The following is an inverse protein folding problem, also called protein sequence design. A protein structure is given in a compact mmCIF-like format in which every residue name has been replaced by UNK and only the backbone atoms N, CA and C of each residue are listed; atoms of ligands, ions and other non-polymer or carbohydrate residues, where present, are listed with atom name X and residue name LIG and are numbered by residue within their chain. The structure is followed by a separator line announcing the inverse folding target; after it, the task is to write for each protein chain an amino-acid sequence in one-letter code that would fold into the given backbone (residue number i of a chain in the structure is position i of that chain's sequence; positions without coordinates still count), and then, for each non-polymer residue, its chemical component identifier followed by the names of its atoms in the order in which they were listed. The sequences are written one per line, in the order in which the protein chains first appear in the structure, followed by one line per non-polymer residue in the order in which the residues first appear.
data_IF_871930977756
#
_entry.id   IF_871930977756
#
_cell.length_a   1.000
_cell.length_b   1.000
_cell.length_c   1.000
_cell.angle_alpha   90.00
_cell.angle_beta   90.00
_cell.angle_gamma   90.00
#
_symmetry.space_group_name_H-M   'P 1'
#
loop_
_entity.id
_entity.type
_entity.pdbx_description
1 polymer ?
#
# COMPACT_ATOMS: atom_id res chain seq x y z
N UNK A 1 -28.26 6.54 2.39
CA UNK A 1 -27.31 7.42 1.93
C UNK A 1 -26.70 8.58 3.32
N UNK A 2 -27.81 8.87 4.35
CA UNK A 2 -26.83 9.90 5.17
C UNK A 2 -25.27 9.37 5.97
N UNK A 3 -25.56 7.97 6.01
CA UNK A 3 -24.21 7.55 6.67
C UNK A 3 -23.20 7.16 5.86
N UNK A 4 -23.28 7.52 4.68
CA UNK A 4 -22.06 7.55 3.48
C UNK A 4 -21.46 8.78 3.94
N UNK A 5 -21.90 9.75 3.87
CA UNK A 5 -21.61 11.09 3.84
C UNK A 5 -20.84 11.32 5.10
N UNK A 6 -21.48 10.76 6.09
CA UNK A 6 -20.40 10.61 7.39
C UNK A 6 -19.02 9.71 7.42
N UNK A 7 -19.49 8.61 6.80
CA UNK A 7 -18.45 7.80 6.85
C UNK A 7 -17.14 8.67 5.56
N UNK A 8 -17.15 9.42 5.19
CA UNK A 8 -16.41 10.26 4.44
C UNK A 8 -15.53 11.35 4.73
N UNK A 9 -16.32 12.16 6.07
CA UNK A 9 -15.90 13.35 6.32
C UNK A 9 -14.73 13.30 7.27
N UNK A 10 -14.46 12.09 7.76
CA UNK A 10 -13.40 11.46 8.95
C UNK A 10 -12.20 10.93 8.08
N UNK A 11 -12.35 10.62 6.66
CA UNK A 11 -11.45 9.57 5.85
C UNK A 11 -11.96 9.88 4.70
N UNK A 12 -11.04 11.62 3.98
CA UNK A 12 -11.51 12.45 3.16
C UNK A 12 -11.61 11.32 2.01
N UNK A 13 -11.89 12.51 0.95
CA UNK A 13 -11.97 12.53 -0.50
C UNK A 13 -10.57 11.81 -1.67
N UNK A 14 -9.51 12.34 -0.78
CA UNK A 14 -8.44 11.85 -0.80
C UNK A 14 -8.31 10.44 -0.93
N UNK A 15 -8.28 9.27 0.06
CA UNK A 15 -8.24 7.95 0.69
C UNK A 15 -9.47 7.41 -0.21
N UNK A 16 -10.33 7.65 -0.32
CA UNK A 16 -11.69 7.26 -1.40
C UNK A 16 -10.58 7.03 -2.82
N UNK A 17 -10.30 8.26 -3.53
CA UNK A 17 -9.52 8.68 -4.64
C UNK A 17 -8.40 7.42 -4.36
N UNK A 18 -7.57 7.31 -3.73
CA UNK A 18 -6.25 6.66 -3.97
C UNK A 18 -6.63 4.85 -3.43
N UNK A 19 -7.83 4.77 -2.98
CA UNK A 19 -8.20 3.40 -2.85
C UNK A 19 -8.90 2.76 -3.84
N UNK A 20 -9.06 4.12 -4.35
CA UNK A 20 -10.06 3.53 -6.55
C UNK A 20 -8.99 3.35 -7.20
N UNK A 21 -8.15 4.18 -7.20
CA UNK A 21 -6.73 4.03 -7.96
C UNK A 21 -6.31 2.87 -8.18
N UNK A 22 -5.64 2.15 -6.55
CA UNK A 22 -5.26 1.15 -6.56
C UNK A 22 -6.10 -0.52 -6.54
N UNK A 23 -7.22 -0.19 -6.49
CA UNK A 23 -8.52 -0.94 -6.98
C UNK A 23 -8.19 -0.94 -8.62
N UNK A 24 -8.70 -0.46 -9.22
CA UNK A 24 -8.40 -0.28 -10.75
C UNK A 24 -7.42 -0.76 -11.42
N UNK A 25 -6.03 0.00 -10.33
CA UNK A 25 -4.81 -0.81 -10.85
C UNK A 25 -4.62 -1.92 -10.45
N UNK A 26 -4.99 -2.49 -9.43
CA UNK A 26 -4.68 -3.97 -9.33
C UNK A 26 -5.57 -4.93 -10.29
N UNK A 27 -6.60 -4.13 -10.41
CA UNK A 27 -7.79 -5.08 -11.23
C UNK A 27 -7.23 -5.19 -12.92
N UNK A 28 -6.11 -5.18 -13.13
CA UNK A 28 -5.12 -4.95 -14.70
C UNK A 28 -4.63 -6.34 -13.98
N UNK A 29 -4.73 -7.60 -15.00
CA UNK A 29 -3.85 -8.74 -14.72
C UNK A 29 -2.36 -8.45 -15.40
N UNK A 30 -1.35 -8.60 -14.64
CA UNK A 30 -0.21 -8.48 -14.80
C UNK A 30 0.29 -9.32 -16.30
N UNK A 31 0.03 -10.49 -16.29
CA UNK A 31 0.19 -11.43 -16.84
C UNK A 31 -0.61 -11.19 -18.04
N UNK A 32 -1.88 -10.76 -18.90
CA UNK A 32 -1.89 -9.85 -19.92
C UNK A 32 -1.58 -8.71 -20.28
N UNK A 33 -0.92 -7.88 -19.20
CA UNK A 33 0.25 -6.58 -19.71
C UNK A 33 1.27 -7.10 -20.34
N UNK A 34 1.97 -8.39 -19.83
CA UNK A 34 2.69 -8.81 -20.40
C UNK A 34 3.00 -9.66 -21.87
N UNK A 35 1.55 -10.19 -21.84
CA UNK A 35 1.19 -10.89 -23.21
C UNK A 35 1.66 -9.72 -24.52
N UNK A 36 0.42 -8.55 -24.12
CA UNK A 36 0.43 -7.78 -25.17
C UNK A 36 1.78 -6.94 -24.94
N UNK A 37 2.91 -6.80 -24.40
CA UNK A 37 3.86 -5.92 -24.36
C UNK A 37 4.61 -6.93 -25.02
N UNK A 38 5.17 -8.15 -25.13
CA UNK A 38 6.35 -8.74 -25.82
C UNK A 38 5.39 -8.99 -27.23
N UNK A 39 3.70 -8.80 -27.66
CA UNK A 39 3.39 -8.73 -28.53
C UNK A 39 3.63 -7.66 -29.59
N UNK A 40 4.17 -6.87 -28.95
CA UNK A 40 4.18 -5.49 -29.51
C UNK A 40 6.15 -5.16 -29.50
N UNK A 41 6.46 -5.61 -28.73
CA UNK A 41 8.17 -5.16 -28.61
C UNK A 41 9.14 -6.20 -28.16
N UNK A 42 10.22 -6.55 -28.50
CA UNK A 42 11.08 -7.82 -28.22
C UNK A 42 11.54 -7.54 -26.30
N UNK A 43 11.27 -8.43 -25.86
CA UNK A 43 11.37 -8.16 -24.22
C UNK A 43 12.53 -8.03 -23.73
N UNK A 44 13.12 -6.66 -23.41
CA UNK A 44 14.28 -6.42 -22.96
C UNK A 44 14.57 -6.50 -21.55
N UNK A 45 15.62 -7.15 -21.04
CA UNK A 45 16.11 -6.65 -19.29
C UNK A 45 15.40 -5.45 -18.69
N UNK A 46 15.56 -4.44 -19.43
CA UNK A 46 15.17 -3.49 -18.53
C UNK A 46 13.53 -2.83 -18.83
N UNK A 47 12.31 -3.04 -19.65
CA UNK A 47 11.09 -3.63 -19.55
C UNK A 47 10.88 -4.71 -18.93
N UNK A 48 11.26 -5.50 -18.64
CA UNK A 48 10.79 -6.64 -17.51
C UNK A 48 11.29 -6.25 -16.04
N UNK A 49 12.28 -5.64 -15.85
CA UNK A 49 13.01 -4.52 -14.43
C UNK A 49 11.81 -3.12 -14.39
N UNK A 50 11.41 -2.62 -14.94
CA UNK A 50 10.68 -1.49 -15.03
C UNK A 50 9.13 -2.03 -14.76
N UNK A 51 8.62 -3.61 -15.41
CA UNK A 51 7.36 -3.67 -15.22
C UNK A 51 7.06 -4.43 -13.36
N UNK A 52 8.25 -5.61 -13.28
CA UNK A 52 8.65 -5.72 -12.06
C UNK A 52 8.50 -4.75 -11.19
N UNK A 53 8.98 -3.33 -10.97
CA UNK A 53 9.17 -2.16 -10.35
C UNK A 53 7.48 -1.76 -9.74
N UNK A 54 7.01 -1.43 -11.29
CA UNK A 54 5.46 -0.80 -11.35
C UNK A 54 4.54 -1.71 -10.80
N UNK A 55 4.22 -2.98 -10.45
CA UNK A 55 3.80 -3.86 -10.04
C UNK A 55 4.22 -4.29 -8.35
N UNK A 56 5.53 -4.05 -8.16
CA UNK A 56 5.92 -4.93 -6.78
C UNK A 56 5.58 -4.01 -6.01
N UNK A 57 5.31 -2.76 -5.82
CA UNK A 57 4.82 -1.63 -4.97
C UNK A 57 3.07 -2.07 -4.50
N UNK A 58 2.66 -2.41 -5.43
CA UNK A 58 0.74 -2.82 -4.97
C UNK A 58 0.71 -3.76 -3.75
N UNK A 59 2.08 -4.79 -3.36
CA UNK A 59 1.55 -5.25 -2.32
C UNK A 59 2.07 -4.90 -1.23
N UNK A 60 2.79 -3.64 -1.20
CA UNK A 60 3.41 -3.18 0.26
C UNK A 60 2.24 -1.72 0.48
N UNK A 61 1.20 -1.20 -0.55
CA UNK A 61 -0.03 -0.12 -0.29
C UNK A 61 -0.86 -1.28 0.94
N UNK A 62 -0.95 -2.20 0.57
CA UNK A 62 -1.62 -2.59 1.86
C UNK A 62 -1.57 -2.96 3.27
N UNK A 63 0.39 -3.10 3.47
CA UNK A 63 0.87 -2.75 4.43
C UNK A 63 1.21 -1.63 5.35
N UNK A 64 1.05 -0.87 4.33
CA UNK A 64 1.45 0.99 4.76
C UNK A 64 -0.21 1.30 5.08
N UNK A 65 -1.31 0.88 4.44
CA UNK A 65 -2.35 1.03 4.94
C UNK A 65 -2.90 0.18 6.43
N UNK A 66 -2.19 -1.10 7.13
CA UNK A 66 -2.78 -1.54 7.47
C UNK A 66 -1.99 -0.57 8.95
N UNK A 67 -0.87 -0.06 8.62
CA UNK A 67 0.13 1.16 9.97
C UNK A 67 -0.30 2.02 9.83
N UNK A 68 -1.34 2.71 8.73
CA UNK A 68 -1.57 4.11 9.04
C UNK A 68 -3.23 3.59 10.19
N UNK A 69 -4.21 2.68 9.71
CA UNK A 69 -5.11 2.44 10.69
C UNK A 69 -4.62 2.49 12.01
N UNK A 70 -3.57 1.30 12.27
CA UNK A 70 -2.97 1.03 13.64
C UNK A 70 -2.25 2.11 14.12
N UNK A 71 -1.75 3.28 13.32
CA UNK A 71 -0.84 4.76 13.75
C UNK A 71 -2.52 5.25 14.17
N UNK A 72 -3.51 5.28 13.56
CA UNK A 72 -4.72 6.16 14.22
C UNK A 72 -4.86 5.85 15.60
N UNK A 73 -5.17 4.49 15.80
CA UNK A 73 -5.49 4.02 17.11
C UNK A 73 -4.37 3.92 18.39
N UNK A 74 -3.05 4.50 18.27
CA UNK A 74 -2.27 4.58 19.19
C UNK A 74 -2.79 6.24 20.21
N UNK A 75 -2.52 5.50 21.71
CA UNK A 75 -2.73 6.57 22.55
C UNK A 75 -2.30 7.68 22.04
N UNK A 76 -0.86 7.73 22.22
CA UNK A 76 -0.46 9.05 21.75
C UNK A 76 -0.91 9.97 20.71
N UNK A 77 -1.46 9.36 19.34
CA UNK A 77 -2.08 10.23 18.74
C UNK A 77 -2.95 11.21 19.05
N UNK A 78 -4.40 10.01 19.85
CA UNK A 78 -5.32 10.51 20.59
C UNK A 78 -5.04 12.00 21.78
N UNK A 79 -4.02 11.32 22.32
CA UNK A 79 -3.03 12.60 23.55
C UNK A 79 -3.13 14.20 22.51
N UNK A 80 -2.28 13.68 21.64
CA UNK A 80 -2.25 14.56 20.75
C UNK A 80 -2.89 15.26 19.90
N UNK A 81 -3.71 14.92 19.39
CA UNK A 81 -5.14 15.48 18.56
C UNK A 81 -5.52 16.40 19.86
N UNK A 82 -5.59 15.62 21.40
CA UNK A 82 -6.74 16.33 22.17
C UNK A 82 -5.76 17.66 22.98
N UNK A 83 -4.49 17.54 22.36
CA UNK A 83 -3.66 18.92 22.70
C UNK A 83 -3.98 20.05 21.18
N UNK A 84 -4.53 19.84 20.37
CA UNK A 84 -4.87 20.30 19.49
C UNK A 84 -3.78 20.36 18.16
N UNK A 85 -2.46 19.27 18.23
CA UNK A 85 -1.78 19.32 17.14
C UNK A 85 -2.34 18.62 15.86
N UNK A 86 -1.74 19.55 14.81
CA UNK A 86 -2.18 18.97 13.40
C UNK A 86 -1.77 18.11 12.91
N UNK A 87 -2.91 17.40 12.20
CA UNK A 87 -3.10 15.74 11.80
C UNK A 87 -1.46 15.78 10.46
N UNK A 88 -1.70 16.61 10.05
CA UNK A 88 0.06 16.64 9.14
C UNK A 88 1.26 16.41 9.72
N UNK A 89 1.48 17.01 11.10
CA UNK A 89 2.69 17.27 12.28
C UNK A 89 2.66 15.65 12.57
N UNK A 90 1.79 14.67 12.89
CA UNK A 90 1.03 13.44 13.55
C UNK A 90 1.76 12.55 12.49
N UNK A 91 1.04 12.97 11.31
CA UNK A 91 1.57 11.87 10.13
C UNK A 91 2.87 12.15 9.78
N UNK A 92 3.55 12.96 9.76
CA UNK A 92 4.78 12.88 8.68
C UNK A 92 5.80 12.39 9.81
N UNK A 93 5.95 13.26 11.25
CA UNK A 93 6.78 13.12 12.15
C UNK A 93 6.85 11.99 12.84
N UNK A 94 5.87 11.52 12.58
CA UNK A 94 5.37 10.08 13.84
C UNK A 94 5.17 8.76 13.20
N UNK A 95 3.66 9.06 12.27
CA UNK A 95 3.13 7.92 11.66
C UNK A 95 4.18 7.19 10.19
N UNK A 96 4.40 7.97 9.54
CA UNK A 96 5.41 8.05 8.21
C UNK A 96 6.54 6.94 8.61
N UNK A 97 7.24 7.46 9.21
CA UNK A 97 8.90 6.58 10.13
C UNK A 97 8.45 5.49 10.20
N UNK A 98 7.36 5.28 11.20
CA UNK A 98 6.96 3.71 12.10
C UNK A 98 6.32 3.38 10.80
N UNK A 99 5.39 3.30 9.95
CA UNK A 99 5.20 2.70 8.72
C UNK A 99 6.63 2.23 7.79
N UNK A 100 7.41 3.09 7.82
CA UNK A 100 8.62 2.71 6.83
C UNK A 100 9.45 1.64 7.53
N UNK A 101 10.00 1.47 8.92
CA UNK A 101 10.11 0.60 9.83
C UNK A 101 9.41 -0.88 9.38
N UNK A 102 7.92 -0.46 9.78
CA UNK A 102 7.47 -1.98 9.87
C UNK A 102 7.53 -2.38 8.26
N UNK A 103 7.46 -1.40 6.97
CA UNK A 103 8.00 -1.91 5.71
C UNK A 103 8.75 -2.93 5.52
N UNK A 104 10.09 -2.43 5.91
CA UNK A 104 11.14 -3.19 6.10
C UNK A 104 11.00 -4.29 7.16
N UNK A 105 10.32 -4.50 7.98
CA UNK A 105 10.16 -5.47 9.18
C UNK A 105 9.86 -6.45 8.19
N UNK A 106 8.27 -6.08 7.10
CA UNK A 106 7.34 -7.16 6.24
C UNK A 106 7.97 -7.82 5.24
N UNK A 107 9.03 -7.23 4.98
CA UNK A 107 9.78 -7.42 3.48
C UNK A 107 10.03 -8.55 3.43
N UNK A 108 10.67 -9.39 4.53
CA UNK A 108 11.10 -10.97 4.41
C UNK A 108 9.93 -11.98 4.01
N UNK A 109 8.86 -11.82 4.35
CA UNK A 109 7.80 -12.64 4.62
C UNK A 109 6.97 -12.43 4.06
N UNK A 110 7.11 -11.00 2.65
CA UNK A 110 6.41 -11.42 1.43
C UNK A 110 7.65 -12.22 0.59
N UNK A 111 8.92 -12.51 0.81
CA UNK A 111 9.91 -13.38 0.16
C UNK A 111 9.64 -14.69 0.45
N UNK A 112 9.08 -14.73 1.82
CA UNK A 112 9.05 -16.33 2.48
C UNK A 112 8.29 -16.68 1.81
N UNK A 113 6.66 -16.19 1.98
CA UNK A 113 5.34 -17.19 1.49
C UNK A 113 5.76 -18.34 0.15
N UNK A 114 6.68 -17.74 -0.65
CA UNK A 114 7.53 -18.91 -1.89
C UNK A 114 8.28 -20.50 -0.98
N UNK A 115 8.65 -19.67 -0.01
CA UNK A 115 9.67 -21.15 0.11
C UNK A 115 8.92 -22.47 1.41
N UNK A 116 7.90 -22.07 1.30
CA UNK A 116 7.55 -23.22 2.56
C UNK A 116 6.45 -24.33 1.21
N UNK A 117 6.56 -24.38 0.05
CA UNK A 117 5.77 -25.82 -0.48
C UNK A 117 6.35 -26.10 -1.34
N UNK A 118 8.14 -26.05 -1.18
CA UNK A 118 9.19 -26.78 -1.79
C UNK A 118 9.60 -27.72 -1.65
N UNK A 119 9.11 -28.06 0.01
CA UNK A 119 9.94 -29.16 0.96
C UNK A 119 9.19 -30.34 1.49
N UNK A 120 7.61 -30.52 0.57
CA UNK A 120 6.76 -31.74 0.42
C UNK A 120 6.18 -32.38 -0.48
N UNK A 121 7.01 -32.56 -1.28
CA UNK A 121 7.03 -33.37 -2.57
C UNK A 121 8.28 -34.48 -2.50
#
# INVERSE_FOLDING_TARGET
MAAGAVQGYFGGWLDLGFQRFIEVWASIPTLYLLIILVSVVEPNFWWLLGLMLLFSWMGFVGVVRAEFLRARNFEYVRAARALGVGDAIIIVRHVLPNAMVATITFMPFTRARFGHRAHRA
#
